data_IF_928411186734
#
_entry.id   IF_928411186734
#
_cell.length_a   1.000
_cell.length_b   1.000
_cell.length_c   1.000
_cell.angle_alpha   90.00
_cell.angle_beta   90.00
_cell.angle_gamma   90.00
#
_symmetry.space_group_name_H-M   'P 1'
#
loop_
_entity.id
_entity.type
_entity.pdbx_description
1 polymer ?
#
# COMPACT_ATOMS: atom_id res chain seq x y z
N UNK A 1 -21.39 -26.06 0.07
CA UNK A 1 -20.94 -24.80 -0.77
C UNK A 1 -20.92 -23.56 -0.31
N UNK A 2 -19.84 -23.29 -0.24
CA UNK A 2 -19.38 -21.61 -0.03
C UNK A 2 -20.16 -20.85 -0.79
N UNK A 3 -21.01 -19.43 -0.26
CA UNK A 3 -21.79 -18.44 -1.06
C UNK A 3 -20.77 -17.82 -1.45
N UNK A 4 -21.05 -17.27 -3.10
CA UNK A 4 -20.10 -16.03 -3.50
C UNK A 4 -19.79 -15.33 -2.68
N UNK A 5 -20.88 -14.19 -1.85
CA UNK A 5 -21.01 -13.35 -0.94
C UNK A 5 -19.40 -13.87 0.39
N UNK A 6 -19.64 -15.36 0.72
CA UNK A 6 -18.37 -15.95 1.92
C UNK A 6 -16.59 -15.84 1.22
N UNK A 7 -16.74 -15.79 -0.38
CA UNK A 7 -15.71 -16.32 -1.43
C UNK A 7 -15.06 -14.30 -1.02
N UNK A 8 -15.75 -13.68 -1.34
CA UNK A 8 -15.32 -12.44 -1.48
C UNK A 8 -14.76 -11.70 -0.28
N UNK A 9 -15.61 -12.07 0.35
CA UNK A 9 -15.25 -11.57 1.92
C UNK A 9 -13.90 -12.22 2.41
N UNK A 10 -13.76 -13.71 2.17
CA UNK A 10 -12.37 -14.20 2.18
C UNK A 10 -11.15 -13.18 1.40
N UNK A 11 -11.58 -13.05 0.44
CA UNK A 11 -10.59 -12.61 -0.89
C UNK A 11 -9.95 -11.11 0.10
N UNK A 12 -11.36 -10.32 0.45
CA UNK A 12 -10.90 -8.60 1.22
C UNK A 12 -10.29 -9.14 2.51
N UNK A 13 -10.53 -9.93 3.35
CA UNK A 13 -9.24 -10.24 4.40
C UNK A 13 -7.78 -10.93 4.02
N UNK A 14 -7.94 -11.77 3.13
CA UNK A 14 -6.88 -11.62 2.57
C UNK A 14 -5.75 -10.46 2.06
N UNK A 15 -6.14 -9.88 1.51
CA UNK A 15 -5.99 -8.68 0.87
C UNK A 15 -5.68 -7.70 1.82
N UNK A 16 -6.54 -7.65 3.02
CA UNK A 16 -6.48 -6.42 4.01
C UNK A 16 -5.14 -7.12 5.29
N UNK A 17 -4.99 -8.04 5.44
CA UNK A 17 -3.60 -9.12 5.58
C UNK A 17 -2.14 -8.87 4.97
N UNK A 18 -2.40 -8.63 4.04
CA UNK A 18 -1.21 -8.60 2.83
C UNK A 18 -0.75 -7.02 3.13
N UNK A 19 -1.55 -5.91 2.78
CA UNK A 19 -2.09 -4.74 2.81
C UNK A 19 -0.73 -4.42 4.36
N UNK A 20 -1.66 -4.72 5.04
CA UNK A 20 -0.43 -4.67 6.92
C UNK A 20 0.62 -5.45 6.40
N UNK A 21 1.31 -5.99 6.10
CA UNK A 21 2.49 -6.72 5.94
C UNK A 21 3.22 -5.42 5.01
N UNK A 22 2.77 -5.38 3.96
CA UNK A 22 3.91 -4.17 3.18
C UNK A 22 3.58 -2.96 3.99
N UNK A 23 2.72 -2.34 4.03
CA UNK A 23 2.15 -0.97 5.31
C UNK A 23 3.47 -0.98 6.10
N UNK A 24 4.03 -2.48 6.93
CA UNK A 24 4.58 -2.50 8.65
C UNK A 24 6.09 -2.91 7.61
N UNK A 25 6.42 -3.29 6.25
CA UNK A 25 7.61 -3.89 5.99
C UNK A 25 8.11 -2.70 5.13
N UNK A 26 7.51 -1.70 4.67
CA UNK A 26 7.81 -0.09 4.22
C UNK A 26 7.80 0.63 5.76
N UNK A 27 7.15 0.52 6.65
CA UNK A 27 7.76 1.51 7.78
C UNK A 27 9.43 0.72 8.29
N UNK A 28 9.67 -0.54 8.66
CA UNK A 28 10.79 -0.81 9.50
C UNK A 28 11.85 -0.96 8.44
N UNK A 29 11.67 -1.13 6.96
CA UNK A 29 12.77 -0.92 6.32
C UNK A 29 13.19 0.75 5.98
N UNK A 30 11.98 1.13 6.08
CA UNK A 30 12.06 2.82 6.23
C UNK A 30 13.26 3.59 7.37
N UNK A 31 12.81 2.84 8.43
CA UNK A 31 13.59 3.34 9.66
C UNK A 31 14.74 2.58 9.80
N UNK A 32 14.39 1.32 9.80
CA UNK A 32 15.91 0.67 9.82
C UNK A 32 17.29 0.82 9.07
N UNK A 33 17.07 1.65 7.58
CA UNK A 33 17.69 2.15 6.66
C UNK A 33 18.37 2.95 7.60
N UNK A 34 17.51 4.43 7.97
CA UNK A 34 18.25 5.72 8.98
C UNK A 34 19.01 5.15 10.26
N UNK A 35 18.57 4.32 10.87
CA UNK A 35 19.07 4.13 12.27
C UNK A 35 20.41 3.46 11.39
N UNK A 36 20.58 2.38 10.81
CA UNK A 36 21.88 1.72 10.42
C UNK A 36 22.98 3.04 9.57
N UNK A 37 22.19 3.95 8.77
CA UNK A 37 23.05 5.32 8.26
C UNK A 37 23.28 5.95 9.29
N UNK A 38 22.30 6.30 10.30
CA UNK A 38 22.88 7.32 11.67
C UNK A 38 23.63 6.51 12.23
N UNK A 39 24.04 5.01 12.30
CA UNK A 39 25.28 4.17 13.08
C UNK A 39 26.59 4.53 12.63
N UNK A 40 25.87 4.39 10.60
CA UNK A 40 27.80 4.25 10.02
C UNK A 40 28.16 5.87 10.50
N UNK A 41 27.71 6.37 10.08
CA UNK A 41 28.30 8.10 10.21
C UNK A 41 29.06 8.51 11.20
N UNK A 42 27.58 8.13 12.29
CA UNK A 42 27.99 8.82 13.51
C UNK A 42 28.76 7.64 15.05
N UNK A 43 28.86 6.64 14.64
CA UNK A 43 29.48 5.80 15.25
C UNK A 43 30.60 5.29 15.07
N UNK A 44 30.72 5.24 13.86
CA UNK A 44 31.99 4.65 13.01
C UNK A 44 32.44 5.95 12.40
N UNK A 45 32.65 7.03 12.61
CA UNK A 45 33.06 8.25 12.02
C UNK A 45 33.86 7.75 9.93
N UNK A 46 33.20 6.99 9.50
CA UNK A 46 33.19 6.54 8.48
C UNK A 46 32.78 7.81 7.31
N UNK A 47 33.62 8.75 6.99
CA UNK A 47 33.69 9.40 6.08
C UNK A 47 33.07 9.04 4.45
N UNK A 48 33.18 8.22 4.64
CA UNK A 48 32.69 7.13 3.00
C UNK A 48 31.52 7.77 2.06
N UNK A 49 31.46 8.78 1.22
CA UNK A 49 30.24 9.20 0.12
C UNK A 49 29.36 7.98 0.26
N UNK A 50 30.12 6.96 -0.24
CA UNK A 50 29.32 5.44 -0.13
C UNK A 50 28.34 5.14 0.64
N UNK A 51 28.33 5.37 1.97
CA UNK A 51 27.75 5.25 3.31
C UNK A 51 26.54 6.33 3.25
N UNK A 52 26.48 7.66 2.10
CA UNK A 52 25.66 8.81 2.42
C UNK A 52 24.80 8.09 1.27
N UNK A 53 24.77 7.26 0.43
CA UNK A 53 24.32 6.91 -0.61
C UNK A 53 22.91 5.37 0.07
N UNK A 54 23.85 5.09 1.35
CA UNK A 54 22.20 4.20 1.93
C UNK A 54 21.74 5.52 2.43
N UNK A 55 21.80 6.52 3.29
CA UNK A 55 20.96 6.96 3.41
C UNK A 55 19.98 7.93 2.78
N UNK A 56 20.63 7.82 1.66
CA UNK A 56 19.48 8.60 0.73
C UNK A 56 18.53 7.67 0.09
N UNK A 57 19.24 6.56 0.04
CA UNK A 57 18.34 5.03 -0.28
C UNK A 57 16.67 4.82 0.75
N UNK A 58 17.24 4.79 2.12
CA UNK A 58 16.65 4.84 3.31
C UNK A 58 15.43 5.87 3.26
N UNK A 59 15.91 7.31 2.79
CA UNK A 59 14.73 8.37 2.53
C UNK A 59 13.70 7.67 1.30
N UNK A 60 14.96 7.45 0.19
CA UNK A 60 13.57 7.18 -1.08
C UNK A 60 12.65 5.51 -0.89
N UNK A 61 13.63 4.79 -0.04
CA UNK A 61 12.11 4.33 0.92
C UNK A 61 11.21 4.45 1.64
N UNK A 62 11.73 4.84 2.45
CA UNK A 62 10.27 5.86 3.14
C UNK A 62 9.14 6.88 2.04
N UNK A 63 9.59 7.63 1.04
CA UNK A 63 8.78 7.89 0.20
C UNK A 63 8.20 7.08 -0.53
N UNK A 64 8.56 5.65 -0.81
CA UNK A 64 8.14 4.64 -1.54
C UNK A 64 7.04 4.02 -0.95
N UNK A 65 7.61 3.61 0.58
CA UNK A 65 6.32 3.33 1.35
C UNK A 65 4.87 4.21 1.31
N UNK A 66 4.73 5.56 1.64
CA UNK A 66 3.99 5.95 1.19
C UNK A 66 2.75 6.05 -0.36
N UNK A 67 3.91 5.72 -1.34
CA UNK A 67 3.42 5.29 -2.24
C UNK A 67 2.66 4.35 -2.77
N UNK A 68 2.95 3.76 -1.76
CA UNK A 68 2.42 1.73 -1.62
C UNK A 68 0.93 1.91 -1.09
N UNK A 69 1.47 2.77 0.17
CA UNK A 69 -0.33 3.19 0.95
C UNK A 69 -1.29 3.49 -0.21
N UNK A 70 -1.05 3.64 -1.06
CA UNK A 70 -1.77 4.35 -2.75
C UNK A 70 -2.18 3.80 -3.37
N UNK A 71 -1.68 2.28 -3.56
CA UNK A 71 -1.41 1.30 -4.17
C UNK A 71 -2.64 0.40 -3.85
N UNK A 72 -2.93 0.31 -2.59
CA UNK A 72 -4.22 -0.56 -1.40
C UNK A 72 -4.80 0.30 -0.87
N UNK A 73 -5.19 1.85 -1.36
CA UNK A 73 -5.95 2.65 -0.90
C UNK A 73 -7.39 2.50 -0.77
N UNK A 74 -7.72 1.73 -2.46
CA UNK A 74 -9.29 1.16 -2.68
C UNK A 74 -8.74 -0.36 -2.35
N UNK A 75 -10.04 -0.91 -1.58
CA UNK A 75 -9.68 -2.52 -1.59
C UNK A 75 -10.46 -2.92 -3.16
N UNK A 76 -9.99 -3.89 -3.37
CA UNK A 76 -10.53 -5.07 -5.00
C UNK A 76 -11.70 -5.06 -5.04
N UNK A 77 -12.95 -5.20 -3.74
CA UNK A 77 -14.43 -5.46 -3.46
C UNK A 77 -14.76 -4.46 -4.28
N UNK A 78 -14.19 -3.42 -3.71
CA UNK A 78 -15.05 -2.02 -4.44
C UNK A 78 -14.87 -1.60 -5.55
N UNK A 79 -13.77 -2.50 -6.00
CA UNK A 79 -13.34 -2.06 -7.49
C UNK A 79 -14.06 -2.98 -8.87
N UNK A 80 -14.71 -4.13 -8.45
CA UNK A 80 -15.57 -5.07 -8.56
C UNK A 80 -17.01 -4.12 -8.82
N UNK A 81 -17.26 -3.11 -8.43
CA UNK A 81 -18.59 -2.24 -8.90
C UNK A 81 -18.43 -1.99 -9.80
N UNK A 82 -17.32 -1.82 -10.14
CA UNK A 82 -16.98 -1.79 -11.94
C UNK A 82 -16.99 -2.71 -13.13
N UNK A 83 -17.01 -4.03 -12.84
CA UNK A 83 -17.14 -4.55 -13.78
C UNK A 83 -18.25 -4.88 -14.53
N UNK A 84 -18.01 -5.73 -15.65
CA UNK A 84 -19.05 -4.94 -17.13
C UNK A 84 -20.02 -6.94 -16.72
N UNK A 85 -19.36 -7.13 -15.73
CA UNK A 85 -20.88 -8.46 -15.07
C UNK A 85 -21.70 -8.22 -14.32
N UNK A 86 -22.87 -8.08 -14.41
CA UNK A 86 -23.98 -7.64 -13.43
C UNK A 86 -24.07 -8.38 -12.27
N UNK A 87 -23.74 -9.68 -12.30
CA UNK A 87 -24.01 -10.83 -11.44
C UNK A 87 -22.14 -10.72 -10.12
N UNK A 88 -21.24 -10.13 -10.85
CA UNK A 88 -20.46 -9.72 -9.79
C UNK A 88 -20.61 -8.19 -9.41
N UNK A 89 -21.00 -7.31 -9.66
CA UNK A 89 -21.66 -6.17 -9.21
C UNK A 89 -22.77 -6.22 -7.78
N UNK A 90 -23.26 -7.40 -8.24
CA UNK A 90 -24.61 -7.44 -7.11
C UNK A 90 -23.69 -8.22 -6.16
N UNK A 91 -23.16 -9.44 -6.05
CA UNK A 91 -22.19 -9.82 -5.52
C UNK A 91 -21.66 -9.06 -4.64
N UNK A 92 -20.41 -8.13 -5.16
CA UNK A 92 -19.56 -7.30 -4.41
C UNK A 92 -20.53 -6.58 -3.54
N UNK A 93 -21.72 -5.51 -4.50
CA UNK A 93 -22.63 -5.02 -3.16
C UNK A 93 -23.02 -5.45 -2.05
N UNK A 94 -23.60 -6.45 -2.12
CA UNK A 94 -24.42 -7.86 -1.08
C UNK A 94 -23.26 -7.69 -0.15
N UNK A 95 -22.29 -8.05 -0.73
CA UNK A 95 -21.17 -8.48 0.14
C UNK A 95 -20.58 -7.15 1.16
N UNK A 96 -20.32 -5.99 0.46
CA UNK A 96 -20.11 -4.88 0.74
C UNK A 96 -21.16 -4.41 1.97
N UNK A 97 -22.07 -5.09 2.03
CA UNK A 97 -23.42 -4.19 3.03
C UNK A 97 -23.61 -5.51 4.15
N UNK A 98 -23.62 -6.72 3.32
CA UNK A 98 -23.18 -8.01 4.70
C UNK A 98 -21.86 -7.14 5.84
N UNK A 99 -20.94 -6.95 5.25
CA UNK A 99 -19.81 -6.68 6.45
C UNK A 99 -19.41 -5.07 6.11
N UNK A 100 -20.84 -4.37 6.15
CA UNK A 100 -20.56 -3.22 5.74
C UNK A 100 -19.23 -2.19 6.82
N UNK A 101 -19.60 -2.61 8.17
CA UNK A 101 -18.81 -1.65 9.18
C UNK A 101 -17.00 -2.09 9.03
N UNK A 102 -16.52 -3.06 8.60
CA UNK A 102 -15.54 -3.27 8.46
C UNK A 102 -15.06 -3.07 7.10
N UNK A 103 -15.83 -3.07 5.94
CA UNK A 103 -15.27 -2.75 4.44
C UNK A 103 -15.37 -1.60 4.16
N UNK A 104 -16.16 -0.40 4.60
CA UNK A 104 -16.30 0.49 4.46
C UNK A 104 -15.66 1.33 5.70
N UNK A 105 -15.54 0.65 6.70
CA UNK A 105 -14.52 1.12 7.67
C UNK A 105 -12.89 1.26 7.20
N UNK A 106 -12.49 0.21 6.52
CA UNK A 106 -11.34 0.50 5.78
C UNK A 106 -11.22 1.08 4.70
N UNK A 107 -11.90 1.43 4.28
CA UNK A 107 -12.27 2.33 2.58
C UNK A 107 -11.84 3.74 3.35
N UNK A 108 -13.11 4.38 4.48
CA UNK A 108 -12.91 5.05 5.48
C UNK A 108 -11.50 5.86 5.89
N UNK A 109 -10.72 5.00 6.24
CA UNK A 109 -9.19 4.98 7.50
C UNK A 109 -8.53 5.18 6.41
N UNK A 110 -8.37 4.21 5.17
CA UNK A 110 -7.46 4.89 3.64
C UNK A 110 -7.81 6.01 2.87
N UNK A 111 -8.71 6.94 2.87
CA UNK A 111 -9.19 8.08 2.22
C UNK A 111 -9.17 8.77 3.36
N UNK A 112 -9.93 8.87 4.41
CA UNK A 112 -10.19 10.24 5.58
C UNK A 112 -9.40 9.70 6.10
N UNK A 113 -8.28 9.05 6.85
CA UNK A 113 -7.73 9.26 7.97
C UNK A 113 -8.34 8.88 9.20
N UNK A 114 -7.76 10.50 10.06
CA UNK A 114 -8.84 10.70 11.34
C UNK A 114 -9.90 11.58 10.92
N UNK A 115 -10.44 11.58 9.77
CA UNK A 115 -11.74 12.91 9.44
C UNK A 115 -12.55 12.46 9.20
N UNK A 116 -14.09 13.10 9.41
CA UNK A 116 -15.40 12.29 9.19
C UNK A 116 -15.23 11.74 8.46
N UNK A 117 -16.12 10.41 8.09
CA UNK A 117 -15.93 9.30 7.26
C UNK A 117 -17.63 9.04 7.18
N UNK A 118 -18.35 9.88 8.08
CA UNK A 118 -19.89 9.11 8.47
C UNK A 118 -21.02 9.20 7.48
N UNK A 119 -20.41 10.09 5.88
CA UNK A 119 -21.00 10.13 4.66
C UNK A 119 -20.99 8.79 4.17
N UNK A 120 -19.79 8.22 3.87
CA UNK A 120 -19.63 7.45 3.15
C UNK A 120 -20.45 5.63 3.79
N UNK A 121 -20.78 6.26 4.68
CA UNK A 121 -21.70 4.73 5.61
C UNK A 121 -23.34 4.91 5.05
N UNK A 122 -24.06 6.53 4.34
CA UNK A 122 -24.88 6.57 4.49
C UNK A 122 -25.06 6.47 2.86
N UNK A 123 -23.63 5.71 1.89
CA UNK A 123 -24.39 5.98 0.65
C UNK A 123 -25.01 4.85 0.11
N UNK A 124 -25.72 5.18 -1.14
CA UNK A 124 -26.39 4.07 -1.97
C UNK A 124 -24.61 3.32 -2.83
N UNK A 125 -25.32 2.47 -3.72
CA UNK A 125 -24.55 1.73 -4.83
C UNK A 125 -24.17 2.79 -5.34
N UNK A 126 -24.70 3.44 -6.41
CA UNK A 126 -24.53 5.12 -7.76
C UNK A 126 -23.40 5.64 -7.11
N UNK A 127 -23.83 5.91 -5.50
CA UNK A 127 -22.95 7.49 -5.11
C UNK A 127 -22.12 6.56 -4.54
N UNK A 128 -21.48 5.28 -3.99
CA UNK A 128 -20.28 4.57 -3.49
C UNK A 128 -19.45 4.25 -5.08
N UNK A 129 -20.05 4.11 -5.75
CA UNK A 129 -19.35 4.06 -7.14
C UNK A 129 -18.87 5.15 -7.96
N UNK A 130 -19.31 6.19 -8.02
CA UNK A 130 -19.02 7.64 -8.13
C UNK A 130 -17.94 7.74 -6.90
N UNK A 131 -17.67 7.75 -6.09
CA UNK A 131 -16.73 7.93 -4.53
C UNK A 131 -15.38 7.10 -5.02
N UNK A 132 -16.12 5.78 -5.25
CA UNK A 132 -14.87 4.85 -5.23
C UNK A 132 -14.05 5.55 -6.98
N UNK A 133 -14.69 5.94 -7.65
CA UNK A 133 -13.98 6.04 -9.56
C UNK A 133 -13.28 7.69 -8.95
N UNK A 134 -13.30 8.29 -7.83
CA UNK A 134 -13.08 9.67 -8.03
C UNK A 134 -10.95 9.01 -7.25
N UNK A 135 -11.54 8.08 -6.80
CA UNK A 135 -9.97 7.60 -6.19
C UNK A 135 -9.12 6.81 -6.45
N UNK A 136 -9.89 5.91 -7.59
CA UNK A 136 -9.11 5.26 -8.38
C UNK A 136 -8.47 5.61 -9.83
N UNK A 137 -9.34 7.23 -9.83
CA UNK A 137 -8.96 7.72 -11.65
C UNK A 137 -7.48 7.70 -12.04
N UNK A 138 -6.50 7.35 -10.86
CA UNK A 138 -5.40 6.66 -11.62
C UNK A 138 -4.96 5.51 -10.87
N UNK A 139 -4.14 4.90 -12.30
CA UNK A 139 -4.13 3.03 -11.77
C UNK A 139 -2.63 3.31 -10.72
N UNK A 140 -3.18 3.02 -9.43
CA UNK A 140 -1.75 3.22 -8.74
C UNK A 140 -0.67 1.71 -8.31
N UNK A 141 -1.91 0.68 -9.17
CA UNK A 141 -1.54 -0.72 -9.29
C UNK A 141 -0.41 -0.98 -10.34
N UNK A 142 -0.61 -0.15 -11.05
CA UNK A 142 0.03 -0.12 -12.54
C UNK A 142 1.53 0.69 -12.48
N UNK A 143 1.18 1.90 -11.51
CA UNK A 143 2.33 2.25 -11.32
C UNK A 143 3.50 1.87 -10.50
N UNK A 144 3.05 1.52 -9.10
CA UNK A 144 3.14 0.65 -8.43
C UNK A 144 4.43 -0.24 -8.84
N UNK A 145 3.84 -1.55 -9.68
CA UNK A 145 4.66 -2.13 -10.56
C UNK A 145 6.04 -2.20 -11.18
N UNK A 146 5.81 -0.19 -12.00
CA UNK A 146 6.69 0.07 -12.50
C UNK A 146 7.59 0.57 -11.84
N UNK A 147 7.10 1.18 -10.70
CA UNK A 147 8.13 1.69 -9.44
C UNK A 147 9.32 0.60 -8.61
N UNK A 148 8.49 -0.47 -8.43
CA UNK A 148 9.21 -1.35 -8.52
C UNK A 148 10.20 -2.21 -8.94
N UNK A 149 9.85 -2.00 -10.38
CA UNK A 149 10.90 -2.77 -11.52
C UNK A 149 12.30 -1.54 -11.39
N UNK A 150 11.97 -0.42 -11.22
CA UNK A 150 13.25 0.34 -11.00
C UNK A 150 13.64 0.47 -9.51
N UNK A 151 12.82 0.43 -8.65
CA UNK A 151 13.45 0.14 -7.10
C UNK A 151 14.33 -0.70 -7.05
N UNK A 152 14.13 -1.89 -7.30
CA UNK A 152 14.44 -3.07 -6.88
C UNK A 152 15.63 -3.13 -6.78
N UNK A 153 16.73 -2.69 -8.83
CA UNK A 153 17.80 -3.29 -8.97
C UNK A 153 18.18 -2.19 -8.45
N UNK A 154 17.66 -0.38 -8.28
CA UNK A 154 18.46 0.45 -7.77
C UNK A 154 19.38 0.18 -5.80
N UNK A 155 17.84 -0.36 -5.41
CA UNK A 155 18.41 -1.13 -3.86
C UNK A 155 19.31 -1.94 -3.53
N UNK A 156 19.29 -2.67 -5.22
CA UNK A 156 20.17 -3.70 -4.79
C UNK A 156 21.70 -3.51 -5.23
N UNK A 157 21.78 -2.51 -6.36
CA UNK A 157 23.03 -1.98 -6.28
C UNK A 157 23.37 -0.93 -5.17
N UNK A 158 23.08 0.20 -4.52
CA UNK A 158 23.39 0.70 -3.75
C UNK A 158 23.48 -0.51 -2.54
N UNK A 159 23.04 -1.43 -2.00
CA UNK A 159 23.17 -2.59 -1.10
C UNK A 159 24.38 -2.94 -1.74
N UNK A 160 25.03 -3.34 -2.25
CA UNK A 160 25.79 -3.49 -3.65
C UNK A 160 27.58 -3.04 -3.25
N UNK A 161 27.22 -1.95 -3.29
CA UNK A 161 28.28 -0.94 -3.26
C UNK A 161 28.74 -0.33 -1.86
N UNK A 162 27.63 -0.90 -0.96
CA UNK A 162 27.75 -0.22 0.25
C UNK A 162 28.75 -1.47 1.15
N UNK A 163 28.25 -2.20 0.69
CA UNK A 163 29.08 -3.99 1.40
C UNK A 163 30.42 -3.58 0.74
N UNK A 164 30.75 -3.36 -0.71
CA UNK A 164 31.99 -3.32 -1.53
C UNK A 164 33.16 -2.26 -0.65
N UNK A 165 32.35 -1.15 -0.71
CA UNK A 165 32.94 -0.05 0.24
C UNK A 165 33.24 -0.65 1.67
N UNK A 166 32.51 -1.38 2.15
CA UNK A 166 32.99 -1.78 3.75
C UNK A 166 34.00 -2.25 3.80
N UNK A 167 34.11 -3.59 2.98
CA UNK A 167 35.20 -4.64 2.93
C UNK A 167 37.06 -4.02 1.91
N UNK A 168 37.05 -2.80 1.28
CA UNK A 168 37.80 -1.89 0.69
C UNK A 168 38.45 -0.99 2.31
#
# INVERSE_FOLDING_TARGET
>A
MKTVSSQLYEEFLKEKKTNRRFELAGLYIGYGAYVVSLGIVFWLKRENPLFSAMFFLGLFTRVSSLMIGRVFLVPKIFLKLFSSDISEKEDAWETIQAHKSEMVGRLAGNIFGWNDSSKLYSMNREEMTEFVKKYTATDWRRIGKFFLMFYIPLFLFVTYLTIYAWFQ
#
